data_IF_551273438432
#
_entry.id   IF_551273438432
#
_cell.length_a   1.000
_cell.length_b   1.000
_cell.length_c   1.000
_cell.angle_alpha   90.00
_cell.angle_beta   90.00
_cell.angle_gamma   90.00
#
_symmetry.space_group_name_H-M   'P 1'
#
loop_
_entity.id
_entity.type
_entity.pdbx_description
1 polymer ?
#
# COMPACT_ATOMS: atom_id res chain seq x y z
N UNK A 1 -21.22 7.50 5.60
CA UNK A 1 -22.28 6.26 5.87
C UNK A 1 -23.11 6.21 5.01
N UNK A 2 -23.15 4.96 4.77
CA UNK A 2 -23.83 3.95 3.43
C UNK A 2 -24.84 3.97 4.11
N UNK A 3 -26.24 4.38 3.39
CA UNK A 3 -27.31 3.29 4.22
C UNK A 3 -27.80 2.42 2.37
N UNK A 4 -28.46 1.45 1.92
CA UNK A 4 -28.89 0.27 1.14
C UNK A 4 -30.36 0.44 1.49
N UNK A 5 -30.97 0.30 0.41
CA UNK A 5 -32.35 0.13 0.54
C UNK A 5 -32.49 -0.76 -1.09
N UNK A 6 -34.08 -1.89 -0.38
CA UNK A 6 -33.96 -2.43 -1.71
C UNK A 6 -35.81 -1.27 -1.94
N UNK A 7 -35.92 -1.65 -3.21
CA UNK A 7 -36.66 -0.55 -4.18
C UNK A 7 -37.91 -1.98 -4.59
N UNK A 8 -39.28 -1.51 -4.13
CA UNK A 8 -40.66 -1.81 -4.74
C UNK A 8 -41.56 -1.38 -5.50
N UNK A 9 -41.98 -1.67 -6.10
CA UNK A 9 -43.30 -1.34 -7.54
C UNK A 9 -44.43 -2.24 -7.17
N UNK A 10 -45.82 -1.47 -7.09
CA UNK A 10 -47.23 -1.90 -6.54
C UNK A 10 -46.85 -3.35 -5.91
N UNK A 11 -45.62 -3.85 -5.03
CA UNK A 11 -45.26 -4.77 -4.07
C UNK A 11 -44.97 -5.88 -4.54
N UNK A 12 -43.91 -5.80 -5.81
CA UNK A 12 -43.23 -6.38 -6.68
C UNK A 12 -42.03 -6.01 -6.39
N UNK A 13 -40.99 -6.77 -5.29
CA UNK A 13 -39.33 -6.23 -5.45
C UNK A 13 -38.59 -6.47 -6.66
N UNK A 14 -38.09 -5.36 -6.56
CA UNK A 14 -37.17 -5.33 -7.77
C UNK A 14 -35.68 -5.29 -7.95
N UNK A 15 -35.31 -5.95 -8.94
CA UNK A 15 -33.92 -6.40 -8.64
C UNK A 15 -32.83 -5.27 -8.25
N UNK A 16 -32.93 -4.06 -8.45
CA UNK A 16 -32.19 -2.90 -7.70
C UNK A 16 -32.47 -2.82 -6.59
N UNK A 17 -30.96 -2.24 -5.80
CA UNK A 17 -30.91 -1.68 -4.33
C UNK A 17 -30.43 -0.18 -4.38
N UNK A 18 -30.58 1.03 -3.76
CA UNK A 18 -30.23 2.22 -3.71
C UNK A 18 -29.43 2.08 -3.08
N UNK A 19 -28.31 2.44 -3.33
CA UNK A 19 -27.09 3.19 -1.88
C UNK A 19 -27.19 4.79 -2.05
N UNK A 20 -27.04 4.93 -0.38
CA UNK A 20 -27.24 6.71 -0.41
C UNK A 20 -25.92 6.59 0.72
N UNK A 21 -24.94 7.26 -0.07
CA UNK A 21 -23.72 8.06 0.62
C UNK A 21 -23.54 9.64 0.89
N UNK A 22 -23.37 9.65 2.50
CA UNK A 22 -23.37 11.10 2.97
C UNK A 22 -21.93 11.11 3.01
N UNK A 23 -21.59 12.33 2.10
CA UNK A 23 -19.80 12.99 2.81
C UNK A 23 -20.00 14.00 3.30
N UNK A 24 -19.19 14.25 3.67
CA UNK A 24 -18.79 15.47 4.46
C UNK A 24 -18.13 16.57 3.35
N UNK A 25 -18.56 17.79 3.10
CA UNK A 25 -17.82 19.21 2.49
C UNK A 25 -16.67 18.85 2.76
N UNK A 26 -15.50 18.45 1.87
CA UNK A 26 -13.83 19.26 2.33
C UNK A 26 -13.59 19.99 1.18
N UNK A 27 -12.96 21.09 1.50
CA UNK A 27 -11.76 22.29 0.61
C UNK A 27 -11.04 21.71 0.23
N UNK A 28 -10.29 21.34 -1.10
CA UNK A 28 -9.19 20.90 -0.68
C UNK A 28 -8.09 22.21 -1.03
N UNK A 29 -7.31 22.11 -0.08
CA UNK A 29 -6.36 23.37 -0.38
C UNK A 29 -4.59 22.62 -1.33
N UNK A 30 -4.52 23.12 -2.41
CA UNK A 30 -3.22 23.10 -3.04
C UNK A 30 -2.23 23.42 -2.30
N UNK A 31 -1.32 22.45 -2.17
CA UNK A 31 0.26 22.77 -1.69
C UNK A 31 1.24 22.26 -2.30
N UNK A 32 1.96 22.63 -2.21
CA UNK A 32 3.72 22.55 -3.03
C UNK A 32 3.96 21.76 -1.65
N UNK A 33 4.37 20.55 -1.97
CA UNK A 33 5.36 19.96 -0.91
C UNK A 33 6.94 19.45 -1.53
N UNK A 34 7.45 19.60 -0.22
CA UNK A 34 9.19 20.10 -0.34
C UNK A 34 9.72 18.83 -1.08
N UNK A 35 10.72 18.22 -1.40
CA UNK A 35 11.55 17.25 -1.92
C UNK A 35 11.43 16.36 -0.58
N UNK A 36 12.21 17.06 0.64
CA UNK A 36 12.35 16.41 1.42
C UNK A 36 11.02 15.85 2.36
N UNK A 37 9.80 16.65 2.29
CA UNK A 37 8.69 16.14 2.61
C UNK A 37 8.04 14.43 1.71
N UNK A 38 8.77 14.67 0.31
CA UNK A 38 8.35 13.64 -0.45
C UNK A 38 9.44 12.56 -0.35
N UNK A 39 10.55 13.43 -0.39
CA UNK A 39 11.79 11.72 0.14
C UNK A 39 11.26 10.67 1.74
N UNK A 40 11.30 11.89 2.75
CA UNK A 40 10.27 11.19 3.56
C UNK A 40 8.99 10.64 3.62
N UNK A 41 8.34 10.70 3.01
CA UNK A 41 7.24 10.01 2.82
C UNK A 41 7.38 8.68 1.99
N UNK A 42 7.74 8.77 0.96
CA UNK A 42 8.42 7.94 -0.05
C UNK A 42 9.44 6.80 0.90
N UNK A 43 10.32 7.15 1.71
CA UNK A 43 11.56 6.74 2.26
C UNK A 43 10.55 5.01 3.01
N UNK A 44 9.62 6.22 4.07
CA UNK A 44 8.69 5.20 5.39
C UNK A 44 7.86 4.84 3.90
N UNK A 45 7.30 4.73 3.08
CA UNK A 45 6.46 3.76 2.26
C UNK A 45 7.19 2.59 1.88
N UNK A 46 8.30 2.67 1.59
CA UNK A 46 9.74 1.49 0.77
C UNK A 46 9.47 0.73 2.08
N UNK A 47 10.15 1.46 3.53
CA UNK A 47 10.09 0.55 4.52
C UNK A 47 9.41 0.06 4.97
N UNK A 48 7.65 0.32 4.83
CA UNK A 48 6.82 -0.03 5.61
C UNK A 48 6.49 -1.53 4.39
N UNK A 49 6.92 -1.18 3.23
CA UNK A 49 6.52 -1.91 1.90
C UNK A 49 7.35 -3.06 2.23
N UNK A 50 9.17 -3.10 2.00
CA UNK A 50 9.60 -4.09 2.35
C UNK A 50 9.66 -4.83 3.91
N UNK A 51 9.36 -4.02 4.39
CA UNK A 51 9.13 -4.38 5.88
C UNK A 51 7.67 -5.67 5.91
N UNK A 52 6.87 -5.80 5.35
CA UNK A 52 5.86 -6.27 4.72
C UNK A 52 6.27 -7.14 4.03
N UNK A 53 7.24 -7.70 2.78
CA UNK A 53 7.78 -8.44 2.16
C UNK A 53 8.83 -9.59 3.04
N UNK A 54 9.58 -9.41 3.69
CA UNK A 54 10.67 -9.63 4.78
C UNK A 54 9.88 -10.81 5.29
N UNK A 55 10.12 -12.32 5.21
CA UNK A 55 10.28 -13.25 6.10
C UNK A 55 10.80 -13.30 7.08
N UNK A 56 10.77 -14.10 8.21
CA UNK A 56 10.83 -14.42 9.11
C UNK A 56 12.58 -14.30 9.20
N UNK A 57 13.52 -14.69 8.06
CA UNK A 57 14.69 -14.69 7.84
C UNK A 57 15.41 -13.12 6.98
N UNK A 58 14.23 -12.80 6.63
CA UNK A 58 14.73 -11.52 5.77
C UNK A 58 15.03 -10.13 6.26
N UNK A 59 16.46 -9.51 5.96
CA UNK A 59 16.86 -8.46 6.12
C UNK A 59 16.96 -7.29 5.49
N UNK A 60 16.50 -5.98 5.62
CA UNK A 60 17.02 -4.77 4.60
C UNK A 60 18.10 -4.13 5.42
N UNK A 61 19.24 -4.69 4.31
CA UNK A 61 20.46 -4.02 4.82
C UNK A 61 20.61 -2.42 5.08
N UNK A 62 20.18 -1.74 3.43
CA UNK A 62 20.13 -0.34 3.78
C UNK A 62 19.39 0.20 2.63
N UNK A 63 18.51 1.11 2.38
CA UNK A 63 17.62 1.96 1.73
C UNK A 63 18.34 3.72 1.51
N UNK A 64 18.15 3.54 -0.11
CA UNK A 64 18.60 5.10 -0.26
C UNK A 64 17.34 5.70 -0.93
N UNK A 65 17.20 6.73 -0.76
CA UNK A 65 15.76 7.98 -1.34
C UNK A 65 16.72 9.10 -1.78
N UNK A 66 16.71 9.02 -2.79
CA UNK A 66 17.29 10.61 -3.58
C UNK A 66 15.94 11.14 -5.08
N UNK A 67 16.18 12.43 -4.91
CA UNK A 67 15.03 13.05 -5.56
C UNK A 67 15.63 13.82 -6.92
N UNK A 68 14.56 14.12 -7.70
CA UNK A 68 15.46 15.26 -8.86
C UNK A 68 14.05 15.59 -9.25
N UNK A 69 14.36 17.33 -9.09
CA UNK A 69 13.56 18.41 -10.06
C UNK A 69 13.20 18.47 -11.52
N UNK A 70 12.01 18.35 -12.31
CA UNK A 70 12.16 18.50 -13.51
C UNK A 70 11.23 19.79 -13.71
N UNK A 71 10.91 20.76 -14.01
CA UNK A 71 9.97 21.75 -14.44
C UNK A 71 9.42 21.72 -12.72
N UNK A 72 7.97 21.18 -13.13
CA UNK A 72 7.25 21.12 -11.83
C UNK A 72 6.59 19.44 -11.31
N UNK A 73 7.75 18.62 -12.16
CA UNK A 73 8.07 17.48 -11.67
C UNK A 73 8.62 17.08 -10.56
N UNK A 74 8.95 16.54 -9.41
CA UNK A 74 9.75 16.25 -8.39
C UNK A 74 9.54 14.84 -8.92
N UNK A 75 10.42 13.60 -8.93
CA UNK A 75 10.51 12.46 -9.24
C UNK A 75 11.31 12.42 -7.87
N UNK A 76 10.83 10.87 -7.06
CA UNK A 76 11.90 10.27 -6.18
C UNK A 76 12.30 8.81 -6.76
N UNK A 77 13.39 8.63 -6.17
CA UNK A 77 14.04 7.42 -6.53
C UNK A 77 14.30 6.44 -5.26
N UNK A 78 13.70 5.58 -4.92
CA UNK A 78 13.44 4.96 -3.70
C UNK A 78 14.76 3.26 -4.08
N UNK A 79 15.63 3.26 -3.47
CA UNK A 79 16.50 1.75 -3.62
C UNK A 79 16.99 1.22 -2.37
N UNK A 80 16.82 0.00 -2.14
CA UNK A 80 16.81 -0.93 -1.27
C UNK A 80 18.05 -1.91 -1.81
N UNK A 81 18.87 -2.42 -0.13
CA UNK A 81 19.52 -3.26 -0.38
C UNK A 81 18.78 -4.51 0.33
N UNK A 82 18.36 -5.46 0.44
CA UNK A 82 17.80 -6.42 1.19
C UNK A 82 18.52 -8.12 1.02
N UNK A 83 18.31 -8.71 1.96
CA UNK A 83 18.78 -10.08 1.41
C UNK A 83 17.71 -11.21 2.74
N UNK A 84 17.85 -12.38 1.90
CA UNK A 84 17.08 -13.52 2.53
C UNK A 84 17.21 -15.00 2.58
N UNK A 85 16.57 -15.62 2.97
CA UNK A 85 17.09 -17.08 2.33
C UNK A 85 15.93 -17.42 1.87
N UNK A 86 16.45 -17.71 0.27
CA UNK A 86 15.38 -18.65 -0.50
C UNK A 86 14.96 -20.00 -0.51
N UNK A 87 16.17 -20.32 0.33
CA UNK A 87 16.08 -22.02 0.49
C UNK A 87 14.90 -22.39 1.76
N UNK A 88 14.42 -23.41 2.01
CA UNK A 88 14.12 -23.95 3.22
C UNK A 88 14.81 -25.41 3.60
N UNK A 89 15.01 -25.51 4.64
CA UNK A 89 15.99 -27.35 5.48
C UNK A 89 14.74 -27.79 5.35
N UNK A 90 14.62 -28.83 4.74
CA UNK A 90 13.79 -30.14 4.68
C UNK A 90 14.65 -30.65 5.64
N UNK A 91 13.88 -31.63 6.89
CA UNK A 91 15.07 -32.82 7.69
C UNK A 91 14.76 -33.89 6.42
N UNK A 92 15.70 -34.64 6.62
CA UNK A 92 16.12 -35.73 5.85
C UNK A 92 14.53 -36.88 6.87
N UNK A 93 13.72 -37.21 6.46
CA UNK A 93 13.71 -38.81 6.81
C UNK A 93 14.44 -40.11 6.83
N UNK A 94 14.82 -40.20 7.51
CA UNK A 94 15.59 -41.59 7.95
C UNK A 94 14.40 -43.03 7.79
N UNK A 95 14.97 -43.64 6.62
CA UNK A 95 14.07 -44.47 6.54
C UNK A 95 13.94 -44.93 7.36
N UNK A 96 12.67 -45.45 8.09
CA UNK A 96 12.31 -45.93 9.16
C UNK A 96 12.90 -47.64 8.84
N UNK A 97 13.91 -48.38 9.31
CA UNK A 97 14.12 -49.57 8.88
C UNK A 97 13.53 -50.46 10.29
#
# INVERSE_FOLDING_TARGET
MVTRQRVSIFGLSLPVTVETEIYRPFEPTVRTRSAQETEAAGGAALTAYLASLMGQDGEIRSTLVSSRQTGDVLRVTLTAECVEEIGRTVPLEAAAE
#
